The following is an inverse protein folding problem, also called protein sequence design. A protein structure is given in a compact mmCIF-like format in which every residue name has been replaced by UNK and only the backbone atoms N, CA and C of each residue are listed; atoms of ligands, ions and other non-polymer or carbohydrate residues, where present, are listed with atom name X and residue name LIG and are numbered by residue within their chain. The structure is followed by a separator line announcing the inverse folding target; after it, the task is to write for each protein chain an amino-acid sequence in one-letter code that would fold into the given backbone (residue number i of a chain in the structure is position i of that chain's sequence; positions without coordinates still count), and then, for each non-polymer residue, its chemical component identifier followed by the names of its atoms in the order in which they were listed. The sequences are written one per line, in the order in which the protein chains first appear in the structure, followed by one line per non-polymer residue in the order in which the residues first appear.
data_IF_216752811255
#
_entry.id   IF_216752811255
#
_cell.length_a   1.000
_cell.length_b   1.000
_cell.length_c   1.000
_cell.angle_alpha   90.00
_cell.angle_beta   90.00
_cell.angle_gamma   90.00
#
_symmetry.space_group_name_H-M   'P 1'
#
loop_
_entity.id
_entity.type
_entity.pdbx_description
1 polymer ?
#
# COMPACT_ATOMS: atom_id res chain seq x y z
N UNK A 1 1.18 -6.27 34.29
CA UNK A 1 1.96 -4.87 33.83
C UNK A 1 1.32 -4.16 32.70
N UNK A 2 0.71 -3.41 32.36
CA UNK A 2 0.94 -2.86 31.06
C UNK A 2 1.82 -2.14 31.03
N UNK A 3 2.43 -2.51 29.49
CA UNK A 3 3.81 -2.52 29.23
C UNK A 3 3.56 -0.85 28.38
N UNK A 4 4.66 0.53 28.59
CA UNK A 4 4.24 1.46 28.48
C UNK A 4 4.24 1.50 27.17
N UNK A 5 5.55 0.61 26.49
CA UNK A 5 5.78 0.43 24.48
C UNK A 5 4.41 -0.34 24.07
N UNK A 6 3.49 -0.94 24.60
CA UNK A 6 2.94 -1.53 23.84
C UNK A 6 1.48 -0.31 23.73
N UNK A 7 1.10 -0.23 22.64
CA UNK A 7 -0.34 0.03 22.04
C UNK A 7 -1.06 -0.58 22.60
N UNK A 8 -2.12 0.34 23.84
CA UNK A 8 -3.39 -0.22 24.57
C UNK A 8 -3.92 -1.46 23.97
N UNK A 9 -4.50 -1.13 22.26
CA UNK A 9 -5.13 -2.05 21.91
C UNK A 9 -4.54 -3.42 21.74
N UNK A 10 -3.17 -3.34 21.35
CA UNK A 10 -2.37 -4.69 21.52
C UNK A 10 -2.03 -4.98 22.62
N UNK A 11 -2.54 -5.13 23.82
CA UNK A 11 -2.41 -4.99 25.23
C UNK A 11 -3.13 -5.65 25.93
N UNK A 12 -4.43 -4.70 25.39
CA UNK A 12 -5.70 -5.40 25.57
C UNK A 12 -6.35 -7.16 24.69
N UNK A 13 -5.41 -6.86 23.46
CA UNK A 13 -5.73 -8.10 22.32
C UNK A 13 -4.49 -9.26 22.78
N UNK A 14 -3.10 -9.04 23.48
CA UNK A 14 -2.55 -9.73 24.41
C UNK A 14 -3.09 -10.40 25.75
N UNK A 15 -4.01 -9.49 26.50
CA UNK A 15 -5.11 -10.28 27.39
C UNK A 15 -6.38 -10.60 27.36
N UNK A 16 -6.61 -10.51 26.25
CA UNK A 16 -7.64 -11.91 25.67
C UNK A 16 -7.91 -12.81 25.12
N UNK A 17 -8.72 -13.75 25.91
CA UNK A 17 -8.66 -15.18 25.33
C UNK A 17 -8.93 -14.95 23.77
N UNK A 18 -8.99 -16.21 23.31
CA UNK A 18 -9.16 -16.41 21.43
C UNK A 18 -10.73 -16.03 21.42
N UNK A 19 -11.70 -16.84 21.78
CA UNK A 19 -12.89 -16.81 22.18
C UNK A 19 -13.48 -14.93 21.87
N UNK A 20 -12.75 -14.20 22.95
CA UNK A 20 -12.79 -12.74 22.84
C UNK A 20 -12.17 -11.70 21.24
N UNK A 21 -11.18 -12.96 20.91
CA UNK A 21 -10.58 -11.76 20.02
C UNK A 21 -11.58 -12.31 18.74
N UNK A 22 -11.72 -13.16 18.93
CA UNK A 22 -12.32 -13.72 17.24
C UNK A 22 -14.18 -12.98 17.21
N UNK A 23 -14.42 -12.68 18.87
CA UNK A 23 -15.69 -11.58 18.48
C UNK A 23 -15.80 -10.36 18.09
N UNK A 24 -14.39 -10.04 18.11
CA UNK A 24 -14.42 -8.31 17.87
C UNK A 24 -12.91 -8.59 16.78
N UNK A 25 -13.81 -7.60 15.81
CA UNK A 25 -13.17 -7.25 14.60
C UNK A 25 -12.07 -6.54 14.23
N UNK A 26 -11.47 -5.52 15.74
CA UNK A 26 -10.36 -5.06 16.04
C UNK A 26 -9.03 -6.14 16.52
N UNK A 27 -9.50 -6.85 17.44
CA UNK A 27 -8.26 -7.60 18.43
C UNK A 27 -7.39 -8.63 17.62
N UNK A 28 -8.18 -9.06 16.84
CA UNK A 28 -7.41 -10.03 15.82
C UNK A 28 -6.51 -9.80 15.14
N UNK A 29 -6.60 -8.70 14.54
CA UNK A 29 -5.91 -7.88 13.20
C UNK A 29 -4.67 -7.87 13.58
N UNK A 30 -3.69 -8.88 12.69
CA UNK A 30 -2.80 -8.75 12.44
C UNK A 30 -1.69 -10.32 13.08
N UNK A 31 -3.08 -11.21 13.94
CA UNK A 31 -2.79 -12.04 14.74
C UNK A 31 -2.79 -13.30 13.71
N UNK A 32 -1.79 -14.44 13.70
CA UNK A 32 -2.00 -15.65 12.76
C UNK A 32 -2.18 -16.83 13.95
N UNK A 33 -3.79 -16.87 13.87
CA UNK A 33 -3.78 -18.03 15.07
C UNK A 33 -3.44 -19.24 14.80
N UNK A 34 -2.76 -20.13 14.00
CA UNK A 34 -2.51 -21.18 13.55
C UNK A 34 -0.91 -21.26 14.25
N UNK A 35 -0.17 -20.05 13.52
CA UNK A 35 1.20 -20.04 14.16
C UNK A 35 1.36 -19.62 15.65
N UNK A 36 0.47 -18.74 16.05
CA UNK A 36 0.42 -17.97 17.45
C UNK A 36 1.67 -16.69 16.84
N UNK A 37 1.71 -16.25 15.92
CA UNK A 37 2.48 -14.98 15.53
C UNK A 37 1.35 -13.79 15.64
N UNK A 38 2.14 -12.97 15.75
CA UNK A 38 1.67 -11.28 15.29
C UNK A 38 2.65 -10.65 14.83
N UNK A 39 2.18 -10.22 13.48
CA UNK A 39 2.56 -9.17 12.49
C UNK A 39 2.23 -7.47 13.30
N UNK A 40 3.66 -6.81 13.68
CA UNK A 40 3.55 -5.50 14.37
C UNK A 40 4.28 -4.59 13.32
N UNK A 41 3.95 -3.41 13.88
CA UNK A 41 4.19 -2.21 13.81
C UNK A 41 5.45 -1.84 14.62
N UNK A 42 6.66 -1.33 14.82
CA UNK A 42 7.82 -0.57 15.27
C UNK A 42 8.51 0.39 15.19
N UNK A 43 8.38 1.22 16.15
CA UNK A 43 9.14 2.27 16.04
C UNK A 43 10.58 2.09 16.62
N UNK A 44 11.47 2.06 16.65
CA UNK A 44 13.13 2.21 17.47
C UNK A 44 13.73 2.87 16.55
N UNK A 45 15.06 3.39 17.79
CA UNK A 45 16.12 4.32 17.56
C UNK A 45 17.55 3.40 17.69
N UNK A 46 18.51 3.85 16.34
CA UNK A 46 19.52 3.12 16.25
C UNK A 46 19.51 1.69 15.38
N UNK A 47 20.16 0.16 16.01
CA UNK A 47 19.78 -0.28 15.18
C UNK A 47 18.88 -1.79 15.22
N UNK A 48 19.04 -2.65 14.38
CA UNK A 48 17.45 -3.79 14.67
C UNK A 48 18.22 -5.13 15.54
N UNK A 49 19.57 -5.18 15.56
CA UNK A 49 19.90 -6.43 15.51
C UNK A 49 19.52 -7.51 16.66
N UNK A 50 18.99 -6.78 17.21
CA UNK A 50 18.53 -7.11 18.59
C UNK A 50 17.03 -7.89 18.15
N UNK A 51 15.76 -6.87 17.23
CA UNK A 51 14.88 -7.40 17.22
C UNK A 51 15.09 -8.35 15.78
N UNK A 52 16.09 -8.08 15.28
CA UNK A 52 16.36 -9.85 14.19
C UNK A 52 16.18 -11.02 14.87
N UNK A 53 16.76 -10.80 15.81
CA UNK A 53 17.23 -12.17 16.79
C UNK A 53 16.14 -12.48 17.21
N UNK A 54 14.80 -11.79 17.62
CA UNK A 54 13.73 -12.30 18.08
C UNK A 54 12.54 -12.54 17.61
N UNK A 55 12.67 -11.75 16.26
CA UNK A 55 11.37 -11.57 14.87
C UNK A 55 11.70 -13.04 14.01
N UNK A 56 10.46 -13.41 12.87
CA UNK A 56 10.75 -14.23 12.50
C UNK A 56 10.95 -13.78 11.13
N UNK A 57 10.49 -12.74 10.81
CA UNK A 57 10.77 -11.86 9.56
C UNK A 57 10.66 -10.47 10.07
N UNK A 58 11.49 -9.58 9.37
CA UNK A 58 11.67 -8.04 9.96
C UNK A 58 11.56 -7.50 7.94
N UNK A 59 10.77 -5.94 8.00
CA UNK A 59 10.80 -5.18 6.73
C UNK A 59 11.03 -3.54 7.41
N UNK A 60 12.03 -3.69 7.82
CA UNK A 60 12.51 -1.74 7.61
C UNK A 60 12.26 -1.05 6.66
N UNK A 61 11.95 0.00 7.48
CA UNK A 61 10.91 1.44 6.76
C UNK A 61 11.78 2.54 6.84
N UNK A 62 12.01 3.23 6.33
CA UNK A 62 12.51 4.53 6.66
C UNK A 62 11.68 5.18 7.91
N UNK A 63 13.01 6.48 8.60
CA UNK A 63 12.59 6.83 9.61
C UNK A 63 12.80 6.40 10.95
N UNK A 64 13.25 5.02 10.88
CA UNK A 64 13.12 3.73 12.05
C UNK A 64 12.03 3.65 12.64
N UNK A 65 11.47 3.17 11.38
CA UNK A 65 10.17 2.49 11.12
C UNK A 65 10.53 0.99 10.96
N UNK A 66 9.43 -0.16 11.58
CA UNK A 66 10.05 -1.70 11.05
C UNK A 66 8.63 -2.35 11.17
N UNK A 67 8.16 -3.25 10.22
CA UNK A 67 7.21 -4.03 10.38
C UNK A 67 7.90 -5.26 10.41
N UNK A 68 7.48 -6.17 11.79
CA UNK A 68 7.99 -7.43 12.54
C UNK A 68 6.72 -8.43 12.49
N UNK A 69 7.10 -9.66 11.84
CA UNK A 69 6.34 -10.46 12.14
C UNK A 69 7.15 -11.29 13.59
N UNK A 70 6.41 -11.64 14.80
CA UNK A 70 7.11 -12.15 15.81
C UNK A 70 6.07 -12.87 16.39
N UNK A 71 6.88 -14.10 17.19
CA UNK A 71 5.76 -15.35 17.84
C UNK A 71 5.18 -14.43 18.92
N UNK A 72 3.85 -14.64 19.76
CA UNK A 72 3.52 -13.98 20.50
C UNK A 72 4.12 -13.80 21.81
N UNK A 73 4.60 -15.44 22.55
CA UNK A 73 5.47 -15.51 23.14
C UNK A 73 6.46 -14.18 23.75
N UNK A 74 6.81 -13.65 22.46
CA UNK A 74 8.42 -13.29 22.77
C UNK A 74 8.11 -11.80 22.52
N UNK A 75 6.52 -11.52 22.49
CA UNK A 75 6.51 -9.48 22.67
C UNK A 75 7.03 -9.34 23.64
N UNK A 76 7.33 -10.20 25.07
CA UNK A 76 7.44 -8.86 26.31
C UNK A 76 9.07 -9.09 25.91
N UNK A 77 9.75 -9.68 25.52
CA UNK A 77 11.28 -9.94 25.17
C UNK A 77 11.11 -8.36 23.98
N UNK A 78 10.44 -8.25 23.12
CA UNK A 78 10.49 -7.40 22.41
C UNK A 78 10.40 -5.67 22.98
N UNK A 79 9.69 -5.65 23.67
CA UNK A 79 8.85 -4.57 24.59
C UNK A 79 10.45 -4.61 25.46
N UNK A 80 11.31 -5.43 26.13
CA UNK A 80 12.98 -5.19 27.43
C UNK A 80 13.64 -4.55 26.11
N UNK A 81 13.91 -4.27 24.75
CA UNK A 81 14.61 -3.90 24.06
C UNK A 81 14.90 -2.60 23.80
N UNK A 82 15.75 -2.28 23.98
CA UNK A 82 16.32 -0.55 24.80
C UNK A 82 15.85 0.47 23.33
N UNK A 83 16.43 -0.04 22.35
CA UNK A 83 16.34 0.34 21.16
C UNK A 83 14.70 0.25 20.40
N UNK A 84 13.43 -0.08 20.84
CA UNK A 84 12.21 -0.59 20.54
C UNK A 84 11.87 0.54 21.54
N UNK A 85 11.09 1.55 20.78
CA UNK A 85 10.36 2.93 21.48
C UNK A 85 9.20 2.52 21.74
N UNK A 86 8.06 1.93 20.64
CA UNK A 86 6.79 1.75 20.71
C UNK A 86 6.38 0.32 19.71
N UNK A 87 5.18 0.06 20.12
CA UNK A 87 4.85 -1.81 19.60
C UNK A 87 3.56 -1.18 19.23
N UNK A 88 3.02 -1.21 17.72
CA UNK A 88 1.08 -1.23 18.06
C UNK A 88 1.11 -2.13 16.84
N UNK A 89 0.32 -2.61 17.09
CA UNK A 89 -0.53 -3.80 16.08
C UNK A 89 -1.29 -2.82 15.00
N UNK A 90 -1.05 -3.93 13.55
CA UNK A 90 -2.37 -3.47 12.64
C UNK A 90 -3.44 -2.95 12.89
N UNK A 91 -4.62 -2.30 12.22
CA UNK A 91 -5.78 -1.55 11.77
C UNK A 91 -6.43 -2.13 10.49
N UNK A 92 -7.28 -2.37 10.06
CA UNK A 92 -8.06 -2.88 9.07
C UNK A 92 -8.60 -1.42 8.66
N UNK A 93 -8.60 -1.41 7.16
CA UNK A 93 -8.68 0.09 6.38
C UNK A 93 -9.50 -0.81 5.32
N UNK A 94 -10.84 0.41 4.95
CA UNK A 94 -11.99 0.18 4.44
C UNK A 94 -11.49 1.65 2.90
N UNK A 95 -12.03 1.17 2.25
CA UNK A 95 -12.19 2.05 0.83
C UNK A 95 -13.25 2.91 0.80
N UNK A 96 -12.64 4.27 0.39
CA UNK A 96 -13.93 5.54 0.31
C UNK A 96 -13.88 5.89 -1.21
N UNK A 97 -15.10 6.80 -1.36
CA UNK A 97 -14.88 7.18 -2.86
C UNK A 97 -15.83 8.28 -2.30
N UNK A 98 -14.92 10.11 -2.73
CA UNK A 98 -15.47 11.05 -2.95
C UNK A 98 -15.58 11.97 -3.85
N UNK A 99 -16.78 12.66 -4.17
CA UNK A 99 -17.42 13.50 -5.63
C UNK A 99 -16.62 14.85 -5.16
N UNK A 100 -14.74 14.94 -5.60
CA UNK A 100 -14.09 15.83 -5.53
C UNK A 100 -13.60 17.22 -6.83
N UNK A 101 -13.49 16.49 -7.97
CA UNK A 101 -12.99 17.26 -8.77
C UNK A 101 -13.79 18.45 -9.36
N UNK A 102 -14.49 18.69 -9.06
CA UNK A 102 -15.68 19.53 -9.61
C UNK A 102 -15.61 20.92 -8.65
N UNK A 103 -14.95 20.85 -7.22
CA UNK A 103 -15.19 22.05 -6.48
C UNK A 103 -13.51 22.20 -6.40
N UNK A 104 -12.79 21.95 -6.85
CA UNK A 104 -11.53 22.14 -6.55
C UNK A 104 -10.92 22.95 -7.69
N UNK A 105 -11.16 23.88 -8.78
CA UNK A 105 -10.98 24.57 -9.96
C UNK A 105 -9.93 24.45 -10.73
N UNK A 106 -9.88 22.68 -10.79
CA UNK A 106 -8.92 21.80 -11.60
C UNK A 106 -8.89 22.25 -13.09
N UNK A 107 -9.79 22.78 -13.38
CA UNK A 107 -10.08 22.93 -15.03
C UNK A 107 -9.27 24.30 -15.25
N UNK A 108 -9.11 25.59 -14.51
CA UNK A 108 -7.96 26.32 -15.06
C UNK A 108 -6.76 26.28 -14.63
N UNK A 109 -6.14 25.10 -13.59
CA UNK A 109 -4.93 24.92 -13.87
C UNK A 109 -4.64 24.09 -15.26
N UNK A 110 -5.34 23.41 -15.74
CA UNK A 110 -5.19 22.67 -17.16
C UNK A 110 -5.33 23.31 -18.65
N UNK A 111 -6.16 24.38 -18.20
CA UNK A 111 -5.96 24.95 -19.28
C UNK A 111 -4.79 25.74 -19.73
N UNK A 112 -4.62 25.61 -21.14
CA UNK A 112 -3.75 25.96 -21.70
C UNK A 112 -3.13 27.05 -22.31
N UNK A 113 -3.95 28.22 -21.86
CA UNK A 113 -4.47 29.62 -21.86
C UNK A 113 -3.59 30.00 -20.44
N UNK A 114 -3.28 29.53 -19.54
CA UNK A 114 -2.82 29.79 -18.43
C UNK A 114 -1.67 29.06 -17.67
N UNK A 115 -2.14 27.67 -17.25
CA UNK A 115 -1.06 26.94 -16.68
C UNK A 115 -0.32 25.68 -16.88
N UNK A 116 -1.38 25.28 -17.97
CA UNK A 116 -1.01 24.15 -18.75
C UNK A 116 -0.62 23.13 -17.83
N UNK A 117 -0.58 23.03 -16.58
CA UNK A 117 0.15 21.99 -15.45
C UNK A 117 -1.24 20.60 -15.54
N UNK A 118 -0.56 19.32 -15.85
CA UNK A 118 -1.13 18.36 -16.53
C UNK A 118 -0.45 16.98 -15.97
N UNK A 119 0.55 17.18 -15.19
CA UNK A 119 1.32 16.19 -14.64
C UNK A 119 2.54 15.84 -15.25
N UNK A 120 2.93 16.55 -16.10
CA UNK A 120 4.21 16.27 -16.89
C UNK A 120 5.35 16.15 -15.52
N UNK A 121 6.28 15.29 -15.75
CA UNK A 121 7.48 15.05 -14.69
C UNK A 121 7.06 14.47 -13.54
N UNK A 122 5.56 14.10 -13.11
CA UNK A 122 5.15 14.22 -12.46
C UNK A 122 4.82 12.12 -11.65
N UNK A 123 4.96 11.65 -10.40
CA UNK A 123 5.00 10.15 -10.87
C UNK A 123 2.91 10.45 -9.76
N UNK A 124 2.39 9.81 -10.14
CA UNK A 124 0.88 10.27 -9.45
C UNK A 124 0.81 8.54 -8.97
N UNK A 125 0.68 8.18 -7.14
CA UNK A 125 0.37 7.19 -6.99
C UNK A 125 -0.29 6.63 -6.35
N UNK A 126 -1.13 5.33 -7.13
CA UNK A 126 -2.50 4.80 -6.12
C UNK A 126 -2.41 3.41 -5.21
N UNK A 127 -2.90 4.08 -3.70
CA UNK A 127 -2.77 2.76 -3.38
C UNK A 127 -4.03 2.20 -2.87
N UNK A 128 -4.41 1.37 -3.52
CA UNK A 128 -5.70 1.19 -3.60
C UNK A 128 -6.27 -0.49 -3.44
N UNK A 129 -7.82 -0.83 -4.05
CA UNK A 129 -7.81 -2.01 -4.59
C UNK A 129 -7.34 -2.55 -6.40
N UNK A 130 -5.99 -2.09 -6.56
CA UNK A 130 -5.86 -1.92 -7.73
C UNK A 130 -5.93 -1.31 -8.93
N UNK A 131 -5.41 -1.74 -10.24
CA UNK A 131 -6.14 -0.80 -11.44
C UNK A 131 -6.31 -1.72 -12.28
N UNK A 132 -7.27 -1.71 -13.12
CA UNK A 132 -7.45 -2.07 -15.06
C UNK A 132 -6.29 -1.34 -15.83
N UNK A 133 -5.07 -2.04 -15.71
CA UNK A 133 -3.70 -1.96 -15.98
C UNK A 133 -4.03 -1.66 -18.02
N UNK A 134 -5.11 -2.31 -18.30
CA UNK A 134 -5.35 -2.64 -19.88
C UNK A 134 -6.43 -1.28 -20.06
N UNK A 135 -6.82 -0.72 -19.53
CA UNK A 135 -7.97 0.49 -19.79
C UNK A 135 -6.87 1.44 -20.09
N UNK A 136 -7.56 2.11 -21.13
CA UNK A 136 -7.12 3.05 -22.54
C UNK A 136 -6.72 4.57 -21.67
N UNK A 137 -7.01 4.48 -20.47
CA UNK A 137 -6.96 6.00 -19.20
C UNK A 137 -5.29 6.00 -19.36
N UNK A 138 -5.04 4.62 -19.04
CA UNK A 138 -3.55 4.63 -18.56
C UNK A 138 -2.45 3.89 -19.05
N UNK A 139 -2.57 4.13 -20.57
CA UNK A 139 -1.61 4.03 -21.49
C UNK A 139 -1.39 5.31 -22.38
N UNK A 140 0.05 5.18 -23.16
CA UNK A 140 0.25 6.03 -24.03
C UNK A 140 -0.06 6.18 -25.27
N UNK A 141 -0.42 7.35 -26.30
CA UNK A 141 -0.77 7.20 -27.56
C UNK A 141 -0.40 5.83 -28.52
N UNK A 142 1.08 5.51 -28.16
CA UNK A 142 1.18 4.39 -28.85
C UNK A 142 1.39 3.17 -28.41
N UNK A 143 -0.13 2.85 -27.41
CA UNK A 143 -0.57 1.85 -26.80
C UNK A 143 0.52 1.08 -25.50
N UNK A 144 1.81 1.88 -25.36
CA UNK A 144 2.70 1.31 -24.05
C UNK A 144 2.09 1.78 -22.29
N UNK A 145 1.88 1.46 -21.66
CA UNK A 145 1.44 1.94 -20.45
C UNK A 145 1.90 3.05 -19.96
N UNK A 146 1.58 3.49 -18.96
CA UNK A 146 1.52 5.06 -18.12
C UNK A 146 2.31 4.61 -16.94
N UNK A 147 1.85 3.04 -16.63
CA UNK A 147 2.56 2.64 -14.86
C UNK A 147 3.99 2.22 -14.91
N UNK A 148 4.48 3.11 -14.62
CA UNK A 148 6.40 2.51 -14.03
C UNK A 148 6.40 1.15 -13.28
N UNK A 149 5.64 1.31 -12.18
CA UNK A 149 5.63 -0.65 -11.79
C UNK A 149 4.20 -0.49 -11.08
N UNK A 150 3.59 -1.92 -11.02
CA UNK A 150 2.61 -1.95 -9.79
C UNK A 150 2.90 -2.80 -9.20
N UNK A 151 2.75 -3.11 -7.96
CA UNK A 151 2.47 -4.24 -6.70
C UNK A 151 1.64 -4.47 -6.35
N UNK A 152 1.18 -5.85 -6.39
CA UNK A 152 0.05 -6.41 -5.92
C UNK A 152 0.45 -7.19 -4.61
N UNK A 153 0.30 -6.59 -3.38
CA UNK A 153 0.44 -7.10 -2.26
C UNK A 153 -0.52 -8.57 -2.03
N UNK A 154 -1.64 -8.86 -2.48
CA UNK A 154 -2.55 -10.09 -2.46
C UNK A 154 -1.84 -11.24 -3.23
N UNK A 155 -0.99 -10.88 -4.50
CA UNK A 155 -0.71 -12.14 -4.75
C UNK A 155 0.25 -12.86 -3.88
N UNK A 156 0.50 -14.71 -4.17
CA UNK A 156 1.90 -14.68 -3.93
C UNK A 156 2.82 -15.34 -4.50
N UNK A 157 3.92 -14.74 -4.07
CA UNK A 157 5.11 -14.95 -4.58
C UNK A 157 5.25 -16.33 -5.45
N UNK A 158 6.02 -16.36 -6.23
CA UNK A 158 6.37 -17.89 -7.40
C UNK A 158 7.81 -17.45 -8.24
N UNK A 159 8.63 -17.84 -7.41
CA UNK A 159 10.14 -17.43 -8.08
C UNK A 159 10.18 -18.38 -9.07
N UNK A 160 9.71 -19.34 -9.25
CA UNK A 160 9.41 -20.64 -10.99
C UNK A 160 8.56 -19.53 -11.87
N UNK A 161 7.94 -18.18 -11.76
CA UNK A 161 7.59 -17.74 -12.60
C UNK A 161 8.12 -16.46 -12.70
N UNK A 162 8.70 -15.74 -12.23
CA UNK A 162 9.75 -14.46 -12.18
C UNK A 162 8.46 -13.71 -11.34
N UNK A 163 7.70 -14.29 -10.52
CA UNK A 163 6.58 -13.63 -9.58
C UNK A 163 7.31 -13.19 -8.20
N UNK A 164 7.90 -12.15 -7.98
CA UNK A 164 9.00 -11.85 -7.08
C UNK A 164 7.75 -10.59 -5.88
N UNK A 165 8.44 -10.49 -4.88
CA UNK A 165 8.33 -9.29 -4.40
C UNK A 165 8.91 -8.24 -4.19
N UNK A 166 8.53 -7.12 -4.27
CA UNK A 166 9.81 -5.78 -4.63
C UNK A 166 10.76 -6.08 -3.70
N UNK A 167 11.92 -5.65 -3.70
CA UNK A 167 13.51 -6.03 -2.73
C UNK A 167 13.01 -5.48 -1.57
N UNK A 168 13.34 -6.37 -0.59
CA UNK A 168 13.41 -5.45 1.24
C UNK A 168 12.04 -5.71 1.84
N UNK A 169 10.88 -6.04 0.69
CA UNK A 169 9.72 -6.92 1.11
C UNK A 169 9.76 -8.52 0.99
N UNK A 170 8.29 -8.87 1.56
CA UNK A 170 8.50 -10.65 1.72
C UNK A 170 7.19 -11.15 1.47
N UNK A 171 6.40 -10.11 0.99
CA UNK A 171 4.47 -10.28 0.38
C UNK A 171 4.57 -9.61 -1.26
N UNK A 172 3.15 -10.47 -2.05
CA UNK A 172 2.90 -9.58 -2.95
C UNK A 172 3.93 -10.15 -4.36
N UNK A 173 3.55 -9.29 -5.36
CA UNK A 173 4.54 -9.33 -6.77
C UNK A 173 4.62 -8.11 -7.15
N UNK A 174 6.00 -7.54 -7.66
CA UNK A 174 6.06 -6.25 -8.17
C UNK A 174 5.93 -6.93 -9.79
N UNK A 175 5.37 -5.83 -10.55
CA UNK A 175 5.12 -6.05 -12.13
C UNK A 175 5.93 -4.79 -12.46
N UNK A 176 6.96 -4.31 -13.54
CA UNK A 176 8.03 -3.99 -14.06
C UNK A 176 6.77 -3.29 -15.07
N UNK A 177 7.57 -1.72 -15.71
CA UNK A 177 6.91 -1.37 -16.99
C UNK A 177 6.76 -2.62 -18.33
N UNK A 178 7.93 -3.10 -18.58
CA UNK A 178 8.63 -3.96 -19.28
C UNK A 178 7.23 -4.92 -19.20
N UNK A 179 6.92 -5.56 -17.83
CA UNK A 179 6.33 -7.01 -18.02
C UNK A 179 4.48 -6.25 -18.16
N UNK A 180 4.48 -5.28 -17.42
CA UNK A 180 3.37 -4.42 -18.14
C UNK A 180 2.70 -4.27 -19.40
N UNK A 181 3.57 -3.89 -20.25
CA UNK A 181 3.70 -3.70 -21.78
C UNK A 181 3.79 -5.06 -22.54
N UNK A 182 4.11 -6.05 -22.28
CA UNK A 182 4.39 -7.35 -22.65
C UNK A 182 2.94 -7.94 -22.25
N UNK A 183 2.49 -8.00 -21.28
CA UNK A 183 1.24 -8.34 -21.16
C UNK A 183 0.16 -7.32 -22.29
N UNK A 184 0.07 -6.40 -22.73
CA UNK A 184 -0.74 -5.51 -23.23
C UNK A 184 -0.62 -6.18 -24.54
N UNK A 185 0.90 -6.44 -24.96
CA UNK A 185 0.89 -7.26 -26.65
C UNK A 185 0.24 -8.54 -26.23
N UNK A 186 -0.46 -8.97 -25.55
CA UNK A 186 -0.58 -10.18 -25.71
C UNK A 186 -2.45 -10.58 -26.22
N UNK A 187 -2.01 -11.62 -27.15
CA UNK A 187 -3.36 -11.72 -28.41
C UNK A 187 -4.91 -11.83 -27.60
N UNK A 188 -5.15 -12.17 -26.37
CA UNK A 188 -5.97 -12.36 -25.74
C UNK A 188 -6.17 -12.11 -24.00
N UNK A 189 -6.78 -11.48 -23.72
CA UNK A 189 -7.25 -11.34 -22.13
C UNK A 189 -6.69 -12.13 -21.06
N UNK A 190 -6.89 -13.12 -21.56
CA UNK A 190 -6.72 -15.31 -20.83
C UNK A 190 -5.08 -14.75 -20.47
N UNK A 191 -4.30 -14.74 -21.80
CA UNK A 191 -3.20 -14.32 -21.66
C UNK A 191 -1.94 -13.23 -21.17
N UNK A 192 -3.18 -12.20 -21.19
CA UNK A 192 -2.52 -10.94 -20.21
C UNK A 192 -2.76 -11.33 -19.18
N UNK A 193 -3.66 -12.25 -18.41
CA UNK A 193 -4.20 -12.67 -17.00
C UNK A 193 -3.01 -13.40 -16.51
N UNK A 194 -2.93 -14.75 -17.72
CA UNK A 194 -1.35 -15.06 -16.85
C UNK A 194 -0.16 -14.78 -16.58
N UNK A 195 0.06 -13.44 -17.50
CA UNK A 195 1.56 -12.66 -17.55
C UNK A 195 1.38 -12.32 -16.59
N UNK A 196 0.11 -10.94 -16.12
CA UNK A 196 0.31 -10.08 -15.16
C UNK A 196 -1.36 -10.62 -14.54
N UNK A 197 -1.28 -11.12 -13.41
CA UNK A 197 -2.38 -11.26 -12.93
C UNK A 197 -3.78 -10.46 -11.95
N UNK A 198 -2.90 -9.65 -11.48
CA UNK A 198 -3.32 -8.80 -11.02
C UNK A 198 -4.39 -7.99 -11.51
N UNK A 199 -5.81 -7.72 -11.10
CA UNK A 199 -6.95 -7.16 -11.29
C UNK A 199 -7.42 -6.16 -10.08
N UNK A 200 -8.27 -5.23 -10.52
CA UNK A 200 -9.45 -4.85 -9.26
C UNK A 200 -10.56 -5.01 -9.83
N UNK A 201 -11.10 -5.90 -8.80
CA UNK A 201 -12.05 -6.90 -8.70
C UNK A 201 -13.26 -5.73 -8.50
N UNK A 202 -13.05 -4.76 -7.44
CA UNK A 202 -14.21 -3.83 -6.63
C UNK A 202 -14.55 -2.63 -8.01
N UNK A 203 -13.32 -2.22 -8.99
CA UNK A 203 -13.15 -1.15 -9.59
C UNK A 203 -12.98 0.51 -8.85
N UNK A 204 -12.91 -0.02 -7.48
CA UNK A 204 -12.63 1.41 -7.13
C UNK A 204 -11.66 2.00 -7.44
N UNK A 205 -10.19 1.19 -7.34
CA UNK A 205 -8.72 1.47 -7.71
C UNK A 205 -8.51 2.17 -9.18
N UNK A 206 -9.27 1.60 -9.76
CA UNK A 206 -9.36 1.62 -11.07
C UNK A 206 -10.19 2.99 -11.45
N UNK A 207 -11.19 3.46 -10.84
CA UNK A 207 -11.87 4.68 -10.69
C UNK A 207 -11.20 5.93 -10.41
N UNK A 208 -10.91 5.71 -9.07
CA UNK A 208 -9.64 6.86 -8.59
C UNK A 208 -8.53 6.70 -8.94
N UNK A 209 -7.58 5.69 -9.98
CA UNK A 209 -6.98 6.03 -11.21
C UNK A 209 -7.60 6.90 -11.81
N UNK A 210 -8.38 6.99 -12.61
CA UNK A 210 -9.12 7.70 -13.39
C UNK A 210 -9.31 8.90 -13.42
N UNK A 211 -9.84 9.41 -12.22
CA UNK A 211 -9.98 10.78 -11.49
C UNK A 211 -8.58 11.25 -11.47
N UNK A 212 -7.98 10.36 -10.37
CA UNK A 212 -6.57 10.97 -10.46
C UNK A 212 -5.80 11.44 -11.61
N UNK A 213 -5.43 10.62 -12.48
CA UNK A 213 -4.83 10.84 -13.80
C UNK A 213 -4.70 9.79 -14.66
N UNK A 214 -6.12 9.66 -15.18
CA UNK A 214 -6.61 8.84 -16.26
C UNK A 214 -6.72 10.52 -17.62
N UNK A 215 -5.76 9.50 -18.53
CA UNK A 215 -5.95 10.65 -20.08
C UNK A 215 -6.91 11.29 -20.86
N UNK A 216 -8.26 10.17 -20.14
CA UNK A 216 -9.39 10.30 -21.04
C UNK A 216 -9.59 9.43 -22.06
N UNK A 217 -8.69 8.97 -22.90
CA UNK A 217 -8.55 8.31 -24.06
C UNK A 217 -9.28 7.03 -24.25
N UNK A 218 -10.16 6.17 -23.16
CA UNK A 218 -11.13 5.61 -23.13
C UNK A 218 -12.68 6.47 -23.45
N UNK A 219 -12.69 7.41 -23.04
CA UNK A 219 -13.97 8.42 -23.07
C UNK A 219 -14.14 9.38 -24.12
N UNK A 220 -13.43 9.00 -25.69
CA UNK A 220 -12.74 10.25 -26.64
C UNK A 220 -12.30 11.42 -25.77
N UNK A 221 -11.28 11.19 -25.14
CA UNK A 221 -11.01 12.55 -24.26
C UNK A 221 -12.37 13.31 -23.46
N UNK A 222 -13.34 12.84 -23.24
CA UNK A 222 -14.47 13.34 -22.56
C UNK A 222 -14.47 13.53 -20.94
N UNK A 223 -13.45 12.64 -20.68
CA UNK A 223 -13.34 12.80 -18.83
C UNK A 223 -11.67 12.47 -18.92
N UNK A 224 -11.13 13.49 -18.21
CA UNK A 224 -9.54 13.47 -18.23
C UNK A 224 -9.37 13.80 -16.69
N UNK A 225 -8.27 13.10 -16.05
CA UNK A 225 -8.22 13.25 -14.44
C UNK A 225 -7.31 14.31 -14.22
N UNK A 226 -6.98 14.57 -13.14
CA UNK A 226 -6.34 15.89 -12.26
C UNK A 226 -4.85 15.92 -13.14
N UNK A 227 -4.41 15.10 -13.14
CA UNK A 227 -2.91 14.37 -13.89
C UNK A 227 -2.43 13.72 -15.00
N UNK A 228 -3.63 14.08 -16.49
CA UNK A 228 -3.56 13.16 -17.35
C UNK A 228 -2.05 12.90 -18.32
N UNK A 229 -1.37 13.69 -17.50
CA UNK A 229 0.08 13.39 -18.10
C UNK A 229 0.92 12.97 -17.35
N UNK A 230 1.16 12.28 -15.92
CA UNK A 230 1.58 12.29 -14.99
C UNK A 230 1.90 10.45 -15.48
N UNK A 231 2.70 9.54 -14.65
CA UNK A 231 3.55 8.42 -15.04
C UNK A 231 2.79 7.95 -13.27
N UNK A 232 2.38 7.15 -13.53
CA UNK A 232 1.74 5.77 -12.59
C UNK A 232 2.45 4.99 -11.58
N UNK A 233 2.76 4.92 -10.05
CA UNK A 233 3.07 4.00 -9.65
C UNK A 233 1.41 3.60 -9.17
N UNK A 234 1.78 2.11 -9.01
CA UNK A 234 0.38 0.99 -8.33
C UNK A 234 0.72 0.37 -7.16
N UNK A 235 -0.53 0.60 -6.10
CA UNK A 235 0.01 -0.69 -5.20
C UNK A 235 -1.40 -0.67 -4.85
N UNK A 236 -1.36 -2.61 -5.11
CA UNK A 236 -2.60 -2.89 -4.58
C UNK A 236 -3.16 -3.41 -3.91
N UNK A 237 -3.86 -2.87 -2.76
CA UNK A 237 -3.84 -3.51 -1.04
C UNK A 237 -4.12 -4.77 -1.11
N UNK A 238 -3.27 -5.39 -0.31
CA UNK A 238 -4.05 -6.52 0.08
C UNK A 238 -3.30 -7.37 1.10
N UNK A 239 -3.70 -8.68 1.67
CA UNK A 239 -2.91 -9.81 2.17
C UNK A 239 -3.09 -10.82 1.74
N UNK A 240 -2.03 -11.79 1.43
CA UNK A 240 -2.07 -12.65 1.27
C UNK A 240 -3.08 -14.04 2.00
N UNK A 241 -3.71 -12.96 3.20
CA UNK A 241 -4.25 -13.90 4.37
C UNK A 241 -5.28 -14.39 3.81
N UNK A 242 -6.01 -15.58 4.36
CA UNK A 242 -7.75 -15.84 3.98
C UNK A 242 -8.49 -14.92 4.17
N UNK A 243 -8.45 -13.44 5.20
CA UNK A 243 -9.58 -12.91 5.44
C UNK A 243 -9.33 -11.60 4.48
N UNK A 244 -8.27 -11.42 3.27
CA UNK A 244 -8.19 -10.88 2.44
C UNK A 244 -7.92 -8.89 2.98
N UNK A 245 -8.37 -8.84 3.43
CA UNK A 245 -8.55 -7.38 4.12
C UNK A 245 -6.93 -6.38 4.32
N UNK A 246 -6.90 -5.05 3.43
CA UNK A 246 -5.81 -4.69 3.54
C UNK A 246 -5.68 -3.99 5.25
N UNK A 247 -4.54 -3.64 5.63
CA UNK A 247 -4.36 -3.70 7.04
C UNK A 247 -3.50 -2.10 7.15
N UNK A 248 -3.02 -1.40 8.44
CA UNK A 248 -2.17 -0.23 8.38
C UNK A 248 -0.76 -1.13 8.37
N UNK A 249 -0.13 -2.04 8.00
CA UNK A 249 1.24 -3.00 8.01
C UNK A 249 1.29 -2.79 6.18
N UNK A 250 -0.13 -2.80 5.88
CA UNK A 250 0.32 -2.61 4.26
C UNK A 250 0.22 -1.63 3.12
N UNK A 251 -0.37 -0.63 4.39
CA UNK A 251 -0.51 0.87 4.04
C UNK A 251 0.79 1.40 4.45
N UNK A 252 1.61 0.93 5.41
CA UNK A 252 3.01 1.30 5.66
C UNK A 252 3.63 1.33 4.64
N UNK A 253 3.93 -0.52 4.45
CA UNK A 253 4.69 -0.74 3.51
C UNK A 253 4.74 -0.08 1.97
N UNK A 254 3.41 0.07 1.61
CA UNK A 254 3.07 0.60 0.43
C UNK A 254 3.22 1.90 -0.13
N UNK A 255 3.44 2.48 1.10
CA UNK A 255 3.63 4.36 0.98
C UNK A 255 4.55 4.09 1.24
N UNK A 256 6.08 3.41 2.14
CA UNK A 256 7.43 3.25 2.12
C UNK A 256 7.78 2.65 0.56
N UNK A 257 7.30 1.63 -0.14
CA UNK A 257 7.59 1.16 -1.38
C UNK A 257 7.62 2.59 -2.56
N UNK A 258 6.39 3.19 -2.67
CA UNK A 258 5.95 4.38 -3.59
C UNK A 258 7.15 5.57 -3.47
N UNK A 259 7.84 6.01 -1.81
CA UNK A 259 8.51 6.88 -1.44
C UNK A 259 10.01 6.58 -1.80
N UNK A 260 10.17 5.04 -1.97
CA UNK A 260 11.65 4.77 -2.51
C UNK A 260 11.27 4.28 -4.12
N UNK A 261 10.23 3.85 -4.60
CA UNK A 261 10.71 4.24 -6.10
C UNK A 261 10.47 5.46 -7.19
N UNK A 262 10.17 6.68 -5.77
CA UNK A 262 10.20 7.76 -6.57
C UNK A 262 11.08 8.46 -6.34
N UNK A 263 12.18 8.18 -5.81
CA UNK A 263 13.52 8.42 -5.17
C UNK A 263 14.25 7.75 -6.42
N UNK A 264 14.37 6.14 -6.44
CA UNK A 264 14.87 5.66 -7.67
C UNK A 264 14.70 6.30 -9.24
N UNK A 265 12.76 6.83 -9.34
CA UNK A 265 12.76 7.35 -10.93
C UNK A 265 13.08 8.80 -10.70
N UNK A 266 13.90 9.25 -9.63
CA UNK A 266 14.16 11.13 -9.45
C UNK A 266 12.55 11.67 -9.69
N UNK A 267 11.79 11.28 -9.48
CA UNK A 267 10.32 12.05 -9.54
C UNK A 267 10.05 12.34 -8.61
N UNK A 268 9.02 13.82 -8.30
CA UNK A 268 8.58 13.77 -7.48
C UNK A 268 7.10 12.92 -7.47
N UNK A 269 6.67 12.89 -5.98
CA UNK A 269 5.05 11.99 -6.04
C UNK A 269 4.22 12.30 -5.57
N UNK A 270 2.95 12.26 -5.96
CA UNK A 270 1.57 12.71 -5.00
C UNK A 270 0.76 11.30 -4.93
N UNK A 271 0.65 10.79 -3.33
CA UNK A 271 0.16 9.66 -3.45
C UNK A 271 -1.06 9.89 -3.07
N UNK A 272 -2.22 9.30 -3.77
CA UNK A 272 -3.87 9.07 -3.34
C UNK A 272 -4.05 7.77 -2.25
N UNK A 273 -4.58 8.49 -1.85
CA UNK A 273 -4.75 7.53 -0.53
C UNK A 273 -6.61 7.37 -0.58
N UNK A 274 -7.54 6.26 -0.77
CA UNK A 274 -8.84 6.35 -0.93
C UNK A 274 -9.56 5.78 0.04
N UNK A 275 -9.25 4.85 1.47
CA UNK A 275 -9.05 4.35 2.17
C UNK A 275 -8.42 4.95 3.61
N UNK A 276 -9.59 4.21 4.45
CA UNK A 276 -8.96 4.26 6.10
C UNK A 276 -10.00 3.98 6.74
N UNK A 277 -10.22 4.09 8.24
CA UNK A 277 -10.54 3.70 9.03
C UNK A 277 -11.11 4.21 10.32
N UNK A 278 -12.58 4.34 10.98
CA UNK A 278 -12.68 5.26 12.17
C UNK A 278 -11.84 4.78 13.55
N UNK A 279 -11.37 3.80 13.41
CA UNK A 279 -10.34 3.46 15.01
C UNK A 279 -9.27 4.41 15.43
N UNK A 280 -9.49 4.64 16.51
CA UNK A 280 -8.31 5.52 16.96
C UNK A 280 -8.72 6.87 17.72
N UNK A 281 -8.02 7.71 17.73
CA UNK A 281 -7.90 9.06 18.61
C UNK A 281 -7.90 10.05 18.01
N UNK A 282 -7.91 9.61 16.46
CA UNK A 282 -7.66 10.48 15.42
C UNK A 282 -6.88 12.17 15.77
N UNK A 283 -5.86 12.11 16.51
CA UNK A 283 -5.13 12.86 17.00
C UNK A 283 -3.39 12.78 16.15
N UNK A 284 -3.20 12.26 15.53
CA UNK A 284 -2.50 12.26 14.65
C UNK A 284 -0.99 11.43 15.42
N UNK A 285 -1.37 10.62 16.40
CA UNK A 285 -0.27 9.85 17.20
C UNK A 285 -0.25 8.69 17.15
N UNK A 286 -1.03 8.00 16.25
CA UNK A 286 -0.77 6.45 15.48
C UNK A 286 0.71 6.21 15.32
N UNK A 287 0.81 5.44 15.13
CA UNK A 287 2.29 5.24 14.31
C UNK A 287 2.38 5.03 12.47
N UNK A 288 0.97 5.03 12.36
CA UNK A 288 0.75 5.29 10.65
C UNK A 288 1.04 6.65 10.80
N UNK A 289 0.01 7.48 11.52
CA UNK A 289 0.11 8.78 11.22
C UNK A 289 1.06 9.45 11.15
N UNK A 290 2.32 9.29 12.66
CA UNK A 290 3.71 9.51 12.45
C UNK A 290 4.28 9.62 11.21
N UNK A 291 4.37 7.93 10.75
CA UNK A 291 5.15 7.71 9.86
C UNK A 291 4.64 8.32 8.19
N UNK A 292 3.02 9.12 8.21
CA UNK A 292 2.95 9.45 7.16
C UNK A 292 3.51 11.13 7.34
N UNK A 293 3.35 12.19 8.58
CA UNK A 293 4.31 13.05 9.14
C UNK A 293 5.87 13.27 8.72
N UNK A 294 6.44 11.75 9.12
CA UNK A 294 8.08 11.46 8.78
C UNK A 294 8.46 11.17 7.37
N UNK A 295 7.51 11.10 6.63
CA UNK A 295 7.91 10.66 5.20
C UNK A 295 7.80 11.96 4.38
#
# INVERSE_FOLDING_TARGET
MEDQKLENLLNLALGATEEEREKSLNLDVGYHPIDREWELIIKYSGNLDQVRALAIQVVELQNEYAIIRISQSRIDLLSDIPEVEYIEKPKRLFFQIANGKRVSCINEVQDTRFLDMRGQGVLVAIIDSGIDYANEDFRNADGTTRIRVMWDQSLRPNADEEKNPPKGYWMGVEFTEEQINRALEADSSEERRRMVPSQDISGHGTAVAGIAAGNGRGSGNLYAGVAPESELIVVKMGSPMPDGFPRTTELMQAMDYVVRKALEFRMPVAINLSFGNTYGSHDGRSLVERYIDDL
#
